data_IF_802730937744
#
_entry.id   IF_802730937744
#
_cell.length_a   1.000
_cell.length_b   1.000
_cell.length_c   1.000
_cell.angle_alpha   90.00
_cell.angle_beta   90.00
_cell.angle_gamma   90.00
#
_symmetry.space_group_name_H-M   'P 1'
#
loop_
_entity.id
_entity.type
_entity.pdbx_description
1 polymer ?
#
# COMPACT_ATOMS: atom_id res chain seq x y z
N UNK A 1 32.97 -25.24 14.81
CA UNK A 1 31.79 -25.09 14.94
C UNK A 1 30.93 -24.94 13.71
N UNK A 2 29.87 -26.12 13.23
CA UNK A 2 28.71 -25.81 12.34
C UNK A 2 27.54 -25.77 12.70
N UNK A 3 27.41 -24.86 12.59
CA UNK A 3 25.99 -24.29 12.70
C UNK A 3 24.77 -25.03 12.44
N UNK A 4 23.59 -25.62 12.76
CA UNK A 4 22.51 -26.77 12.67
C UNK A 4 21.87 -26.19 11.26
N UNK A 5 21.42 -26.62 10.31
CA UNK A 5 20.89 -25.78 9.20
C UNK A 5 19.48 -25.61 9.66
N UNK A 6 19.06 -24.47 9.30
CA UNK A 6 17.17 -24.31 9.83
C UNK A 6 16.50 -25.22 8.99
N UNK A 7 15.87 -25.73 9.83
CA UNK A 7 14.60 -26.23 9.47
C UNK A 7 13.93 -26.37 8.24
N UNK A 8 13.76 -26.70 7.02
CA UNK A 8 13.25 -26.88 6.00
C UNK A 8 11.47 -26.32 6.71
N UNK A 9 10.80 -25.38 5.85
CA UNK A 9 9.53 -24.75 6.53
C UNK A 9 8.84 -26.05 6.02
N UNK A 10 7.59 -25.87 6.79
CA UNK A 10 6.67 -26.75 6.73
C UNK A 10 5.70 -26.92 5.03
N UNK A 11 4.90 -28.09 4.61
CA UNK A 11 4.50 -28.34 3.40
C UNK A 11 3.10 -26.38 3.76
N UNK A 12 3.31 -26.10 2.43
CA UNK A 12 2.72 -24.86 2.62
C UNK A 12 3.28 -23.66 3.54
N UNK A 13 4.70 -23.50 4.02
CA UNK A 13 5.08 -22.60 4.30
C UNK A 13 5.41 -21.67 3.31
N UNK A 14 5.77 -21.82 1.95
CA UNK A 14 6.24 -20.46 0.86
C UNK A 14 4.77 -20.27 0.58
N UNK A 15 3.91 -21.00 0.53
CA UNK A 15 2.23 -20.54 0.11
C UNK A 15 1.55 -19.30 0.73
N UNK A 16 2.05 -19.50 2.32
CA UNK A 16 1.93 -19.04 3.43
C UNK A 16 2.30 -17.64 3.20
N UNK A 17 4.02 -17.68 3.31
CA UNK A 17 4.91 -16.62 3.21
C UNK A 17 4.60 -15.73 2.14
N UNK A 18 4.04 -16.07 0.59
CA UNK A 18 3.46 -15.53 -0.69
C UNK A 18 2.23 -14.56 -0.08
N UNK A 19 1.16 -15.29 1.11
CA UNK A 19 0.16 -14.45 1.26
C UNK A 19 0.18 -13.39 1.80
N UNK A 20 1.32 -13.25 2.83
CA UNK A 20 1.96 -12.19 3.89
C UNK A 20 2.30 -10.99 2.96
N UNK A 21 3.45 -11.60 2.09
CA UNK A 21 3.65 -10.73 1.63
C UNK A 21 2.70 -9.96 0.65
N UNK A 22 1.87 -10.44 -0.23
CA UNK A 22 0.82 -9.90 -0.86
C UNK A 22 -0.19 -8.85 -0.43
N UNK A 23 -0.01 -9.17 1.01
CA UNK A 23 -1.18 -8.79 2.02
C UNK A 23 -0.49 -7.38 2.64
N UNK A 24 0.68 -7.20 3.06
CA UNK A 24 1.27 -6.08 3.57
C UNK A 24 1.72 -5.29 2.29
N UNK A 25 2.45 -5.50 0.78
CA UNK A 25 2.11 -4.71 0.02
C UNK A 25 1.49 -4.17 -0.70
N UNK A 26 -0.03 -4.59 -0.60
CA UNK A 26 -0.98 -4.49 -0.86
C UNK A 26 -1.75 -3.07 -0.03
N UNK A 27 -1.20 -3.72 0.72
CA UNK A 27 -1.63 -2.48 2.57
C UNK A 27 -0.89 -1.02 2.15
N UNK A 28 0.18 -1.77 1.51
CA UNK A 28 1.17 -0.21 1.73
C UNK A 28 0.73 0.49 0.63
N UNK A 29 0.26 0.12 -0.78
CA UNK A 29 0.04 0.24 -1.77
C UNK A 29 -1.05 1.25 -1.63
N UNK A 30 -2.12 0.47 -0.74
CA UNK A 30 -3.43 1.53 -0.48
C UNK A 30 -2.91 2.43 -0.02
N UNK A 31 -2.24 2.55 1.12
CA UNK A 31 -1.82 3.30 1.99
C UNK A 31 -0.88 5.03 0.97
N UNK A 32 -0.03 4.05 0.37
CA UNK A 32 0.10 5.38 -0.32
C UNK A 32 -0.81 6.25 -1.21
N UNK A 33 -1.31 5.55 -1.92
CA UNK A 33 -2.67 5.85 -2.47
C UNK A 33 -3.30 7.23 -1.99
N UNK A 34 -3.47 6.94 -0.57
CA UNK A 34 -4.69 7.61 0.21
C UNK A 34 -3.98 8.79 1.01
N UNK A 35 -2.54 8.63 1.13
CA UNK A 35 -1.64 9.56 1.20
C UNK A 35 -1.34 10.59 0.49
N UNK A 36 -1.18 10.46 -0.85
CA UNK A 36 -1.14 11.38 -1.49
C UNK A 36 -2.40 12.30 -1.96
N UNK A 37 -3.34 11.68 -1.88
CA UNK A 37 -4.55 12.04 -1.88
C UNK A 37 -5.30 12.92 -0.80
N UNK A 38 -4.63 12.75 0.96
CA UNK A 38 -4.66 13.70 1.47
C UNK A 38 -3.63 14.93 1.37
N UNK A 39 -2.76 14.83 0.77
CA UNK A 39 -1.32 16.00 0.54
C UNK A 39 -2.13 16.33 -0.55
N UNK A 40 -2.37 15.83 -1.46
CA UNK A 40 -2.86 16.97 -2.63
C UNK A 40 -4.50 17.63 -2.32
N UNK A 41 -5.21 16.76 -1.59
CA UNK A 41 -6.53 18.04 -1.24
C UNK A 41 -5.98 19.13 -0.59
N UNK A 42 -4.82 18.97 0.49
CA UNK A 42 -4.20 20.54 1.13
C UNK A 42 -3.64 21.75 0.28
N UNK A 43 -2.83 20.51 -0.72
CA UNK A 43 -2.23 21.51 -1.62
C UNK A 43 -2.80 22.39 -2.50
N UNK A 44 -3.96 21.49 -2.93
CA UNK A 44 -5.17 22.05 -3.87
C UNK A 44 -5.68 23.72 -2.89
N UNK A 45 -5.99 23.42 -2.18
CA UNK A 45 -6.46 24.32 -1.00
C UNK A 45 -5.76 25.49 -0.84
N UNK A 46 -4.27 25.42 -0.91
CA UNK A 46 -3.29 26.71 -0.68
C UNK A 46 -3.01 27.27 -1.72
N UNK A 47 -3.46 28.79 -1.63
CA UNK A 47 -3.13 29.42 -2.93
C UNK A 47 -1.55 29.45 -3.55
N UNK A 48 -0.64 29.20 -4.68
CA UNK A 48 0.11 29.38 -5.29
C UNK A 48 1.29 27.65 -5.62
N UNK A 49 0.51 26.49 -4.74
CA UNK A 49 0.41 25.53 -4.70
C UNK A 49 0.53 24.43 -5.71
N UNK A 50 -0.30 24.66 -6.98
CA UNK A 50 -1.05 23.78 -8.08
C UNK A 50 0.02 23.21 -8.57
N UNK A 51 1.16 23.67 -8.68
CA UNK A 51 2.09 22.57 -8.98
C UNK A 51 2.56 21.59 -8.40
N UNK A 52 2.93 21.81 -7.01
CA UNK A 52 2.70 20.72 -5.94
C UNK A 52 1.17 19.50 -6.20
N UNK A 53 0.28 20.08 -6.17
CA UNK A 53 -0.76 19.39 -6.03
C UNK A 53 -0.81 18.72 -6.73
N UNK A 54 -0.35 19.11 -8.65
CA UNK A 54 -0.73 18.32 -9.57
C UNK A 54 0.55 17.02 -9.53
N UNK A 55 1.69 17.09 -8.82
CA UNK A 55 2.99 16.20 -8.85
C UNK A 55 2.58 15.20 -7.89
N UNK A 56 1.77 15.76 -7.40
CA UNK A 56 1.54 14.08 -6.21
C UNK A 56 0.13 13.94 -6.56
N UNK A 57 -0.47 14.49 -7.52
CA UNK A 57 -1.89 13.69 -8.16
C UNK A 57 -0.92 12.79 -9.16
N UNK A 58 -0.17 12.53 -9.71
CA UNK A 58 0.56 12.08 -10.60
C UNK A 58 1.60 10.70 -9.92
N UNK A 59 1.62 11.50 -8.66
CA UNK A 59 2.28 10.18 -7.79
C UNK A 59 1.15 9.13 -7.06
N UNK A 60 0.32 9.76 -6.75
CA UNK A 60 -0.66 8.86 -6.47
C UNK A 60 -1.41 7.53 -7.41
N UNK A 61 -0.83 8.19 -8.92
CA UNK A 61 -1.73 7.50 -10.04
C UNK A 61 -0.51 6.43 -10.21
N UNK A 62 0.86 6.64 -9.89
CA UNK A 62 1.93 5.58 -10.18
C UNK A 62 1.30 4.46 -9.09
N UNK A 63 0.89 4.43 -7.58
CA UNK A 63 0.86 3.82 -6.72
C UNK A 63 -0.76 2.69 -7.07
N UNK A 64 -1.42 3.87 -7.78
CA UNK A 64 -3.11 2.96 -8.21
C UNK A 64 -2.56 2.22 -9.40
N UNK A 65 -1.77 2.33 -9.96
CA UNK A 65 -0.86 0.89 -11.07
C UNK A 65 -0.32 -0.06 -9.81
N UNK A 66 0.16 0.32 -9.03
CA UNK A 66 0.57 -0.68 -8.09
C UNK A 66 -0.26 -1.12 -7.31
N UNK A 67 -1.41 -0.93 -6.56
CA UNK A 67 -2.21 -1.59 -6.21
C UNK A 67 -3.15 -1.95 -6.67
N UNK A 68 -3.53 -1.81 -8.41
CA UNK A 68 -4.35 -2.54 -9.23
C UNK A 68 -3.61 -3.97 -9.51
N UNK A 69 -2.19 -3.81 -9.19
CA UNK A 69 -0.99 -5.21 -9.85
C UNK A 69 -1.34 -6.09 -8.59
N UNK A 70 -1.27 -5.43 -7.22
CA UNK A 70 -1.18 -6.41 -6.00
C UNK A 70 -2.88 -6.88 -5.56
N UNK A 71 -3.96 -6.05 -5.98
CA UNK A 71 -5.25 -6.49 -6.16
C UNK A 71 -5.42 -7.54 -6.92
N UNK A 72 -4.76 -7.58 -8.51
CA UNK A 72 -4.66 -8.91 -9.31
C UNK A 72 -4.02 -10.19 -8.48
N UNK A 73 -2.71 -9.79 -7.83
CA UNK A 73 -2.30 -11.05 -7.32
C UNK A 73 -2.98 -11.81 -6.18
N UNK A 74 -3.16 -11.17 -5.19
CA UNK A 74 -3.88 -11.76 -4.57
C UNK A 74 -5.61 -12.35 -4.73
N UNK A 75 -5.59 -12.24 -5.95
CA UNK A 75 -6.96 -12.73 -6.90
C UNK A 75 -6.23 -14.09 -6.88
N UNK A 76 -5.54 -13.97 -7.86
CA UNK A 76 -4.65 -15.23 -8.60
C UNK A 76 -4.19 -16.13 -7.23
N UNK A 77 -3.47 -16.09 -6.40
CA UNK A 77 -3.10 -16.31 -5.51
C UNK A 77 -4.16 -16.90 -4.48
N UNK A 78 -5.61 -16.57 -4.29
CA UNK A 78 -6.40 -16.71 -3.89
C UNK A 78 -6.55 -16.14 -2.26
N UNK A 79 -5.73 -15.35 -2.02
CA UNK A 79 -5.49 -14.31 -0.48
C UNK A 79 -5.90 -12.95 -0.77
N UNK A 80 -7.34 -13.06 0.41
CA UNK A 80 -7.88 -12.14 0.77
C UNK A 80 -6.63 -11.28 1.18
N UNK A 81 -7.47 -9.41 0.97
CA UNK A 81 -6.73 -8.63 1.42
C UNK A 81 -7.17 -8.07 3.19
N UNK A 82 -6.74 -7.24 3.85
CA UNK A 82 -7.28 -7.40 5.24
C UNK A 82 -8.42 -6.87 5.05
N UNK A 83 -9.23 -7.13 6.47
CA UNK A 83 -10.95 -6.59 6.53
C UNK A 83 -10.38 -5.05 7.10
N UNK A 84 -9.45 -4.80 7.83
CA UNK A 84 -9.22 -2.88 7.80
C UNK A 84 -8.75 -2.26 7.09
N UNK A 85 -8.75 -2.66 5.79
CA UNK A 85 -8.97 -1.75 4.25
C UNK A 85 -9.54 0.19 4.63
N UNK A 86 -10.87 -0.21 5.14
CA UNK A 86 -11.64 0.74 4.91
C UNK A 86 -10.95 2.02 6.25
N UNK A 87 -10.50 1.32 7.20
CA UNK A 87 -9.60 2.35 8.45
C UNK A 87 -8.43 2.71 8.06
N UNK A 88 -7.82 2.14 7.16
CA UNK A 88 -6.71 1.78 6.49
C UNK A 88 -6.75 3.28 5.41
N UNK A 89 -7.72 3.40 4.45
CA UNK A 89 -8.06 4.08 3.73
C UNK A 89 -7.85 5.50 4.26
N UNK A 90 -9.03 5.66 5.44
CA UNK A 90 -9.47 7.60 6.30
C UNK A 90 -8.15 7.59 7.36
N UNK A 91 -7.51 6.50 8.01
CA UNK A 91 -6.07 6.85 8.49
C UNK A 91 -4.77 7.78 7.64
N UNK A 92 -4.69 6.59 6.51
CA UNK A 92 -3.63 7.13 5.66
C UNK A 92 -3.89 8.60 5.03
N UNK A 93 -5.15 8.69 4.76
CA UNK A 93 -5.56 10.16 3.86
C UNK A 93 -5.71 11.54 4.91
N UNK A 94 -6.40 11.17 6.47
CA UNK A 94 -6.48 12.23 7.35
C UNK A 94 -4.63 12.09 7.45
N UNK A 95 -3.04 11.06 7.89
CA UNK A 95 -1.99 11.28 8.18
C UNK A 95 -1.09 12.40 6.50
N UNK A 96 -1.91 11.61 5.59
CA UNK A 96 -1.63 12.31 4.12
C UNK A 96 -2.17 14.14 4.34
N UNK A 97 -3.25 14.56 4.99
CA UNK A 97 -3.76 15.62 4.89
C UNK A 97 -2.73 16.22 6.37
N UNK A 98 -2.84 15.94 7.44
CA UNK A 98 -2.08 15.99 8.63
C UNK A 98 -0.29 16.65 8.49
N UNK A 99 0.20 15.94 7.46
CA UNK A 99 1.19 15.81 7.25
C UNK A 99 1.89 17.03 5.72
N UNK A 100 0.72 17.40 5.47
CA UNK A 100 0.90 18.13 4.34
C UNK A 100 0.92 20.09 4.91
#
# INVERSE_FOLDING_TARGET
MNAPMPRRPGAGAAKARLAEILRVDQAGELAAVHIYRGQAAVMRASPGRERLADQLKEMEGHEQVHLSRFDQLLTEHGVRPTLMSPVWRAAAFALGAGTA
#
